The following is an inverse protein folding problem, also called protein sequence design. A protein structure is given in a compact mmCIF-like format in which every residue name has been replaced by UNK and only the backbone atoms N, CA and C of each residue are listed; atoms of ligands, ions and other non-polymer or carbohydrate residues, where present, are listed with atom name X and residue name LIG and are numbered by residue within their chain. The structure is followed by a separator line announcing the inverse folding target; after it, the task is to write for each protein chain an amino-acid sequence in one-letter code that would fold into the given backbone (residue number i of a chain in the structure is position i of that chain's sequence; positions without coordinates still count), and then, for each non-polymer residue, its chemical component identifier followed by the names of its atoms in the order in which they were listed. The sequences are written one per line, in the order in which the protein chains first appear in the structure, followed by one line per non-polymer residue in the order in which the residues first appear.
data_IF_140432894303
#
_entry.id   IF_140432894303
#
_cell.length_a   1.000
_cell.length_b   1.000
_cell.length_c   1.000
_cell.angle_alpha   90.00
_cell.angle_beta   90.00
_cell.angle_gamma   90.00
#
_symmetry.space_group_name_H-M   'P 1'
#
loop_
_entity.id
_entity.type
_entity.pdbx_description
1 polymer ?
#
# COMPACT_ATOMS: atom_id res chain seq x y z
N UNK A 1 -21.60 -16.13 55.90
CA UNK A 1 -20.85 -15.30 55.33
C UNK A 1 -19.18 -14.76 55.67
N UNK A 2 -18.64 -15.76 54.09
CA UNK A 2 -17.60 -15.74 54.44
C UNK A 2 -16.75 -14.82 52.83
N UNK A 3 -16.44 -13.73 52.96
CA UNK A 3 -15.74 -13.10 51.78
C UNK A 3 -14.63 -13.66 51.41
N UNK A 4 -14.21 -14.35 50.58
CA UNK A 4 -12.83 -14.49 50.03
C UNK A 4 -12.46 -13.34 48.97
N UNK A 5 -11.37 -12.71 49.50
CA UNK A 5 -10.73 -11.60 48.71
C UNK A 5 -9.81 -12.39 48.18
N UNK A 6 -10.01 -12.44 46.54
CA UNK A 6 -8.62 -13.28 45.53
C UNK A 6 -7.72 -12.26 45.35
N UNK A 7 -6.40 -11.92 45.78
CA UNK A 7 -5.47 -10.46 45.36
C UNK A 7 -5.30 -10.94 43.77
N UNK A 8 -5.42 -10.36 42.96
CA UNK A 8 -4.56 -10.76 41.70
C UNK A 8 -3.62 -9.87 41.16
N UNK A 9 -2.04 -10.12 41.21
CA UNK A 9 -1.41 -9.21 40.91
C UNK A 9 -1.25 -9.64 39.43
N UNK A 10 -1.02 -8.47 38.49
CA UNK A 10 -0.69 -8.02 37.25
C UNK A 10 0.36 -7.77 37.42
N UNK A 11 1.76 -8.47 36.45
CA UNK A 11 2.38 -8.20 35.89
C UNK A 11 2.68 -7.35 35.12
N UNK A 12 3.05 -6.40 35.12
CA UNK A 12 2.83 -5.78 32.97
C UNK A 12 3.99 -6.43 32.77
N UNK A 13 4.15 -7.24 31.38
CA UNK A 13 5.79 -7.20 30.66
C UNK A 13 5.27 -6.42 29.73
N UNK A 14 6.36 -5.36 29.40
CA UNK A 14 6.46 -4.37 28.69
C UNK A 14 7.38 -5.21 27.54
N UNK A 15 6.15 -5.47 26.56
CA UNK A 15 6.86 -6.34 25.35
C UNK A 15 7.01 -4.60 23.89
N UNK A 16 8.31 -4.13 24.20
CA UNK A 16 8.80 -3.53 23.25
C UNK A 16 8.76 -4.08 22.07
N UNK A 17 8.08 -4.14 21.35
CA UNK A 17 7.70 -4.42 19.63
C UNK A 17 8.58 -3.46 19.03
N UNK A 18 9.79 -3.90 18.34
CA UNK A 18 10.21 -3.35 17.44
C UNK A 18 9.32 -2.89 16.09
N UNK A 19 8.83 -2.20 15.92
CA UNK A 19 8.46 -1.75 14.50
C UNK A 19 9.46 -2.24 13.50
N UNK A 20 9.93 -3.70 12.69
CA UNK A 20 10.69 -3.17 11.62
C UNK A 20 9.58 -2.98 10.73
N UNK A 21 9.33 -1.72 10.09
CA UNK A 21 8.87 -1.00 8.40
C UNK A 21 10.76 -1.64 8.02
N UNK A 22 10.21 -2.26 6.25
CA UNK A 22 11.37 -1.73 5.43
C UNK A 22 11.36 -0.24 5.49
N UNK A 23 12.78 0.14 5.96
CA UNK A 23 13.27 1.59 5.82
C UNK A 23 13.84 2.06 4.22
N UNK A 24 13.11 2.25 3.74
CA UNK A 24 14.04 2.26 2.04
C UNK A 24 15.03 3.87 2.14
N UNK A 25 15.81 3.20 2.90
CA UNK A 25 17.10 4.59 2.87
C UNK A 25 17.39 4.57 1.54
N UNK A 26 16.92 5.65 1.02
CA UNK A 26 17.75 6.49 -0.30
C UNK A 26 19.01 6.74 0.38
N UNK A 27 20.11 6.15 -0.56
CA UNK A 27 21.37 6.74 -0.32
C UNK A 27 21.59 7.92 -0.94
N UNK A 28 21.93 9.05 -0.26
CA UNK A 28 22.03 10.80 -0.79
C UNK A 28 23.46 10.36 -1.73
N UNK A 29 23.66 10.36 -2.88
CA UNK A 29 24.57 11.22 -3.90
C UNK A 29 25.02 12.32 -3.53
N UNK A 30 25.99 12.72 -2.69
CA UNK A 30 26.92 14.01 -2.87
C UNK A 30 27.51 13.85 -4.22
N UNK A 31 27.08 15.12 -5.09
CA UNK A 31 27.61 15.41 -6.13
C UNK A 31 27.84 17.08 -5.77
N UNK A 32 28.97 17.23 -5.23
CA UNK A 32 29.69 18.53 -5.38
C UNK A 32 29.33 19.60 -5.96
N UNK A 33 29.76 20.72 -5.34
CA UNK A 33 29.43 22.36 -5.82
C UNK A 33 30.92 22.84 -6.67
N UNK A 34 30.53 23.17 -7.78
CA UNK A 34 31.26 24.32 -8.29
C UNK A 34 30.81 25.42 -8.78
N UNK A 35 31.06 26.75 -8.02
CA UNK A 35 30.76 28.24 -8.25
C UNK A 35 31.57 28.33 -9.60
N UNK A 36 30.43 29.05 -10.40
CA UNK A 36 30.84 30.00 -11.69
C UNK A 36 29.41 31.48 -11.59
N UNK A 37 30.98 32.36 -11.18
CA UNK A 37 30.37 33.77 -10.85
C UNK A 37 29.66 34.20 -12.23
N UNK A 38 29.41 35.14 -12.34
CA UNK A 38 29.10 36.82 -12.96
C UNK A 38 28.43 36.60 -14.52
N UNK A 39 27.40 37.41 -14.77
CA UNK A 39 27.02 39.05 -15.10
C UNK A 39 25.91 39.41 -15.22
N UNK A 40 24.83 40.26 -15.18
CA UNK A 40 24.46 41.29 -15.61
C UNK A 40 22.97 41.15 -16.34
N UNK A 41 22.06 41.95 -15.82
CA UNK A 41 21.00 42.62 -16.36
C UNK A 41 19.75 42.57 -16.64
N UNK A 42 18.71 42.76 -16.58
CA UNK A 42 17.95 43.51 -15.81
C UNK A 42 16.26 43.62 -16.07
N UNK A 43 15.71 44.79 -15.03
CA UNK A 43 14.89 45.00 -15.13
C UNK A 43 13.30 44.11 -14.61
N UNK A 44 12.85 44.29 -13.30
CA UNK A 44 11.57 45.24 -13.04
C UNK A 44 10.49 44.53 -13.50
N UNK A 45 9.23 43.63 -12.93
CA UNK A 45 8.05 44.36 -12.68
C UNK A 45 7.64 43.60 -11.43
N UNK A 46 7.50 43.73 -10.32
CA UNK A 46 6.78 44.69 -9.62
C UNK A 46 5.06 43.94 -9.97
N UNK A 47 4.37 43.13 -9.39
CA UNK A 47 2.96 43.25 -9.11
C UNK A 47 2.59 41.87 -7.66
N UNK A 48 2.38 42.33 -6.78
CA UNK A 48 1.14 41.10 -6.36
C UNK A 48 1.59 40.40 -4.92
N UNK A 49 2.43 41.09 -4.25
CA UNK A 49 2.38 40.33 -2.58
C UNK A 49 1.57 40.57 -2.17
N UNK A 50 0.68 39.31 -1.67
CA UNK A 50 0.10 38.39 -1.22
C UNK A 50 -0.13 37.97 0.02
N UNK A 51 0.17 38.52 1.40
CA UNK A 51 0.57 38.12 2.74
C UNK A 51 -0.23 37.25 3.12
N UNK A 52 0.38 35.77 2.79
CA UNK A 52 -0.82 34.67 3.98
C UNK A 52 -0.30 34.31 4.99
N UNK A 53 -0.96 35.44 5.90
CA UNK A 53 -0.55 35.13 7.34
C UNK A 53 -1.81 34.82 7.95
N UNK A 54 -1.93 33.47 8.16
CA UNK A 54 -3.06 32.83 8.97
C UNK A 54 -2.96 31.42 9.55
N UNK A 55 -2.63 31.42 10.62
CA UNK A 55 -2.55 31.00 11.67
C UNK A 55 -2.78 29.61 11.45
N UNK A 56 -2.31 28.60 12.56
CA UNK A 56 -2.61 27.37 12.78
C UNK A 56 -3.95 27.46 12.98
N UNK A 57 -4.01 26.42 12.82
CA UNK A 57 -5.48 25.73 12.64
C UNK A 57 -5.34 24.28 12.33
N UNK A 58 -5.77 23.45 13.75
CA UNK A 58 -5.82 22.03 14.19
C UNK A 58 -6.72 21.70 13.48
N UNK A 59 -5.96 21.58 11.72
CA UNK A 59 -7.72 20.66 10.57
C UNK A 59 -8.07 19.16 11.18
N UNK A 60 -9.22 18.97 11.66
CA UNK A 60 -9.98 17.91 11.60
C UNK A 60 -10.99 17.72 10.72
N UNK A 61 -10.78 18.48 9.72
CA UNK A 61 -11.47 18.00 7.92
C UNK A 61 -11.19 17.38 7.85
N UNK A 62 -11.44 16.12 7.42
CA UNK A 62 -11.19 14.50 6.64
C UNK A 62 -11.69 15.07 5.61
N UNK A 63 -11.24 15.80 4.66
CA UNK A 63 -11.10 16.57 3.26
C UNK A 63 -9.98 16.06 2.65
N UNK A 64 -10.72 14.88 1.86
CA UNK A 64 -9.36 14.38 0.58
C UNK A 64 -8.65 15.64 0.08
N UNK A 65 -7.27 15.92 -0.10
CA UNK A 65 -6.49 17.16 -0.32
C UNK A 65 -6.35 15.93 -2.16
N UNK A 66 -6.95 16.93 -3.28
CA UNK A 66 -6.52 16.68 -4.61
C UNK A 66 -5.24 16.51 -5.11
N UNK A 67 -4.61 15.49 -5.40
CA UNK A 67 -3.07 15.36 -5.69
C UNK A 67 -2.87 15.51 -7.26
N UNK A 68 -2.27 14.74 -7.77
CA UNK A 68 -1.69 15.14 -9.26
C UNK A 68 -2.59 13.91 -10.15
N UNK A 69 -2.55 14.25 -11.31
CA UNK A 69 -3.36 13.11 -12.21
C UNK A 69 -2.21 12.33 -13.00
N UNK A 70 -1.84 11.14 -12.54
CA UNK A 70 -0.98 10.31 -13.01
C UNK A 70 -1.04 10.07 -14.45
N UNK A 71 0.52 9.24 -14.93
CA UNK A 71 0.24 9.20 -16.43
C UNK A 71 -1.08 8.24 -16.60
N UNK A 72 -1.64 7.51 -15.79
CA UNK A 72 -2.86 6.33 -16.26
C UNK A 72 -4.26 6.99 -16.35
N UNK A 73 -3.86 8.38 -16.23
CA UNK A 73 -5.57 8.97 -16.30
C UNK A 73 -6.11 9.31 -14.88
N UNK A 74 -5.70 8.68 -13.75
CA UNK A 74 -6.23 8.62 -12.60
C UNK A 74 -5.90 10.23 -11.94
N UNK A 75 -7.14 10.44 -11.20
CA UNK A 75 -6.82 11.49 -10.06
C UNK A 75 -6.55 10.86 -8.75
N UNK A 76 -5.15 11.06 -8.39
CA UNK A 76 -4.35 10.54 -7.54
C UNK A 76 -4.22 11.22 -5.88
N UNK A 77 -5.19 10.52 -5.04
CA UNK A 77 -5.30 11.87 -4.15
C UNK A 77 -3.85 11.94 -2.68
N UNK A 78 -3.74 12.77 -2.21
CA UNK A 78 -2.55 13.00 -1.14
C UNK A 78 -3.55 11.46 -0.06
N UNK A 79 -2.82 10.81 0.56
CA UNK A 79 -3.27 9.78 1.48
C UNK A 79 -3.03 10.76 2.39
N UNK A 80 -3.90 10.62 3.36
CA UNK A 80 -4.50 10.66 4.72
C UNK A 80 -4.06 10.14 6.44
N UNK A 81 -4.01 10.84 7.38
CA UNK A 81 -3.53 10.33 8.74
C UNK A 81 -4.65 10.24 9.15
N UNK A 82 -5.58 9.25 9.67
CA UNK A 82 -6.61 9.37 10.40
C UNK A 82 -6.60 8.72 11.71
N UNK A 83 -7.85 9.54 12.31
CA UNK A 83 -8.09 8.87 13.86
C UNK A 83 -9.10 8.42 13.68
N UNK A 84 -8.33 6.83 14.02
CA UNK A 84 -9.35 5.39 14.33
C UNK A 84 -9.44 5.46 15.75
N UNK A 85 -10.85 4.76 16.10
CA UNK A 85 -10.95 3.65 17.70
C UNK A 85 -10.91 2.83 17.54
N UNK A 86 -10.21 2.36 18.55
CA UNK A 86 -9.25 0.57 18.48
C UNK A 86 -10.65 -0.11 19.54
N UNK A 87 -10.70 -1.55 19.36
CA UNK A 87 -11.27 -2.27 20.06
C UNK A 87 -11.47 -2.37 21.32
N UNK A 88 -10.21 -1.34 22.55
CA UNK A 88 -10.88 -1.49 23.25
C UNK A 88 -10.82 -0.05 24.12
N UNK A 89 -11.21 0.58 22.97
CA UNK A 89 -11.70 2.03 23.31
C UNK A 89 -10.38 3.43 23.16
N UNK A 90 -9.18 2.94 22.61
CA UNK A 90 -8.61 3.86 22.97
C UNK A 90 -8.70 4.33 21.54
N UNK A 91 -7.48 5.31 20.76
CA UNK A 91 -7.68 6.15 19.91
C UNK A 91 -6.12 5.85 18.77
N UNK A 92 -5.92 5.38 18.14
CA UNK A 92 -4.52 5.17 16.75
C UNK A 92 -4.48 6.13 15.67
N UNK A 93 -3.49 6.67 15.19
CA UNK A 93 -3.21 7.61 14.01
C UNK A 93 -3.02 6.73 13.26
N UNK A 94 -3.89 5.98 12.17
CA UNK A 94 -3.10 5.42 11.18
C UNK A 94 -3.23 6.30 9.73
N UNK A 95 -2.45 5.39 8.95
CA UNK A 95 -2.53 6.18 7.20
C UNK A 95 -3.53 5.36 6.61
N UNK A 96 -4.22 6.29 5.49
CA UNK A 96 -4.52 5.65 4.24
C UNK A 96 -4.19 4.93 3.40
N UNK A 97 -4.24 3.75 2.80
CA UNK A 97 -3.79 2.24 2.25
C UNK A 97 -4.33 3.43 0.73
N UNK A 98 -3.78 3.61 -0.13
CA UNK A 98 -3.81 3.77 -1.58
C UNK A 98 -2.93 2.78 -2.23
N UNK A 99 -3.54 1.93 -2.90
CA UNK A 99 -2.53 1.01 -3.86
C UNK A 99 -2.85 1.53 -5.07
N UNK A 100 -2.08 1.70 -6.13
CA UNK A 100 -1.71 1.85 -7.54
C UNK A 100 -1.08 0.27 -8.11
N UNK A 101 -2.00 -0.57 -8.50
CA UNK A 101 -1.32 -2.13 -9.52
C UNK A 101 -1.52 -1.79 -10.91
N UNK A 102 -0.35 -2.54 -11.23
CA UNK A 102 -0.24 -2.87 -12.81
C UNK A 102 -0.75 -4.19 -12.64
N UNK A 103 -1.50 -4.99 -13.73
CA UNK A 103 -2.41 -6.12 -13.89
C UNK A 103 -2.59 -6.01 -15.43
N UNK A 104 -1.50 -7.53 -15.70
CA UNK A 104 -1.54 -7.87 -17.20
C UNK A 104 -2.78 -8.61 -17.59
N UNK A 105 -3.46 -8.48 -18.40
CA UNK A 105 -4.90 -9.50 -18.28
C UNK A 105 -5.38 -9.33 -20.62
N UNK A 106 -5.63 -10.13 -20.56
CA UNK A 106 -6.36 -10.12 -22.14
C UNK A 106 -4.58 -9.77 -23.26
N UNK A 107 -3.72 -9.83 -23.35
CA UNK A 107 -2.30 -9.14 -23.88
C UNK A 107 -2.46 -7.33 -23.24
N UNK A 108 -3.06 -6.88 -22.46
CA UNK A 108 -3.29 -5.32 -22.32
C UNK A 108 -2.21 -5.56 -20.80
N UNK A 109 -1.93 -4.27 -20.48
CA UNK A 109 -1.54 -3.90 -19.09
C UNK A 109 -3.04 -2.72 -18.44
N UNK A 110 -3.37 -3.54 -17.55
CA UNK A 110 -4.52 -2.71 -16.81
C UNK A 110 -3.64 -2.01 -15.64
N UNK A 111 -4.23 -0.65 -14.99
CA UNK A 111 -4.09 -0.05 -14.17
C UNK A 111 -5.56 -0.17 -12.78
N UNK A 112 -5.04 -0.47 -11.53
CA UNK A 112 -6.17 -0.04 -11.07
C UNK A 112 -5.21 0.79 -9.89
N UNK A 113 -6.48 1.59 -9.67
CA UNK A 113 -6.02 2.70 -8.46
C UNK A 113 -6.95 2.31 -7.32
N UNK A 114 -7.00 1.68 -6.22
CA UNK A 114 -8.02 1.55 -5.18
C UNK A 114 -7.69 3.13 -3.95
N UNK A 115 -8.66 3.56 -3.28
CA UNK A 115 -8.65 4.02 -2.43
C UNK A 115 -8.93 3.43 -1.24
N UNK A 116 -8.61 3.80 -0.23
CA UNK A 116 -9.02 2.90 1.24
C UNK A 116 -7.98 3.47 2.49
N UNK A 117 -9.21 3.31 3.74
CA UNK A 117 -9.13 4.49 4.77
C UNK A 117 -9.57 3.16 6.08
N UNK A 118 -8.16 3.36 6.66
CA UNK A 118 -8.68 2.70 8.09
C UNK A 118 -10.05 3.35 8.72
N UNK A 119 -10.80 2.00 9.63
CA UNK A 119 -12.31 2.39 9.99
C UNK A 119 -11.67 2.13 11.39
N UNK A 120 -11.04 1.31 11.69
CA UNK A 120 -10.84 0.66 13.40
C UNK A 120 -9.07 0.50 12.79
N UNK A 121 -8.44 0.78 14.42
CA UNK A 121 -7.48 -0.11 14.97
C UNK A 121 -7.38 -1.09 15.51
N UNK A 122 -6.33 -1.97 15.45
CA UNK A 122 -5.94 -3.35 16.45
C UNK A 122 -7.63 -3.89 16.90
N UNK A 123 -8.33 -4.94 16.03
CA UNK A 123 -9.28 -5.59 16.26
C UNK A 123 -8.81 -6.82 17.18
N UNK A 124 -9.70 -7.96 17.52
CA UNK A 124 -9.37 -8.96 18.10
C UNK A 124 -7.93 -9.89 17.35
N UNK A 125 -7.86 -9.16 16.52
CA UNK A 125 -6.03 -10.28 15.76
C UNK A 125 -5.06 -8.83 15.49
N UNK A 126 -4.82 -8.08 16.40
CA UNK A 126 -4.16 -7.21 15.86
C UNK A 126 -4.13 -6.08 14.73
N UNK A 127 -4.97 -5.77 13.89
CA UNK A 127 -4.61 -5.54 12.95
C UNK A 127 -5.75 -4.28 12.79
N UNK A 128 -5.22 -3.10 11.38
CA UNK A 128 -6.55 -2.18 11.23
C UNK A 128 -7.38 -2.72 10.32
N UNK A 129 -9.03 -2.38 10.08
CA UNK A 129 -9.84 -2.81 9.18
C UNK A 129 -9.91 -1.24 7.98
N UNK A 130 -10.18 -1.43 7.19
CA UNK A 130 -10.12 -0.86 6.00
C UNK A 130 -11.32 -0.81 5.13
N UNK A 131 -11.95 0.48 5.26
CA UNK A 131 -13.18 0.41 4.10
C UNK A 131 -12.39 1.72 2.79
N UNK A 132 -13.30 0.64 1.36
CA UNK A 132 -12.89 1.64 0.13
C UNK A 132 -13.42 2.83 -0.01
N UNK A 133 -12.89 3.82 -0.19
CA UNK A 133 -13.80 4.90 -0.67
C UNK A 133 -14.20 4.82 -1.89
N UNK A 134 -13.08 4.08 -2.88
CA UNK A 134 -13.68 4.06 -4.70
C UNK A 134 -12.07 3.04 -5.17
N UNK A 135 -12.74 2.99 -6.37
CA UNK A 135 -11.48 2.16 -7.06
C UNK A 135 -11.74 2.41 -8.35
N UNK A 136 -10.87 2.13 -9.59
CA UNK A 136 -10.87 2.74 -10.69
C UNK A 136 -9.77 1.71 -11.58
N UNK A 137 -10.39 1.47 -12.73
CA UNK A 137 -9.73 0.47 -14.05
C UNK A 137 -9.46 1.48 -14.85
N UNK A 138 -7.97 1.70 -15.17
CA UNK A 138 -7.39 2.57 -16.64
C UNK A 138 -6.90 1.20 -17.25
N UNK A 139 -7.19 1.64 -19.04
CA UNK A 139 -6.61 0.57 -19.70
C UNK A 139 -6.67 1.54 -21.00
N UNK A 140 -5.94 1.43 -21.74
CA UNK A 140 -5.64 2.21 -22.97
C UNK A 140 -6.31 3.79 -22.54
N UNK A 141 -5.85 4.31 -21.54
CA UNK A 141 -5.68 5.33 -21.17
C UNK A 141 -7.70 6.15 -20.82
N UNK A 142 -8.23 5.13 -20.69
CA UNK A 142 -9.79 5.03 -20.30
C UNK A 142 -9.88 4.65 -19.08
N UNK A 143 -10.42 6.16 -17.71
CA UNK A 143 -10.36 4.92 -16.61
C UNK A 143 -11.85 4.96 -16.61
N UNK A 144 -12.43 3.87 -15.72
CA UNK A 144 -13.87 3.24 -15.65
C UNK A 144 -13.67 3.38 -13.83
N UNK A 145 -15.03 3.61 -13.07
CA UNK A 145 -15.07 3.17 -11.76
C UNK A 145 -15.55 1.61 -11.62
N UNK A 146 -15.15 1.10 -10.58
CA UNK A 146 -15.34 -0.69 -10.84
C UNK A 146 -15.16 -0.59 -8.68
N UNK A 147 -16.74 -1.49 -8.86
CA UNK A 147 -16.87 -2.22 -7.55
C UNK A 147 -15.40 -3.14 -7.17
N UNK A 148 -15.41 -2.45 -5.33
CA UNK A 148 -14.10 -3.59 -5.05
C UNK A 148 -14.07 -3.37 -3.76
N UNK A 149 -13.09 -4.42 -2.90
CA UNK A 149 -13.08 -4.44 -1.35
C UNK A 149 -12.06 -4.81 -1.87
N UNK A 150 -11.35 -4.55 0.00
CA UNK A 150 -9.88 -4.43 0.29
C UNK A 150 -10.16 -4.85 1.78
N UNK A 151 -9.13 -6.42 1.78
CA UNK A 151 -9.10 -6.51 2.91
C UNK A 151 -7.55 -6.66 3.16
N UNK A 152 -7.11 -6.22 4.39
CA UNK A 152 -5.62 -6.22 4.99
C UNK A 152 -4.39 -7.62 5.46
N UNK A 153 -5.60 -8.83 5.09
CA UNK A 153 -5.30 -9.96 5.82
C UNK A 153 -4.36 -10.12 6.93
N UNK A 154 -4.75 -9.80 8.18
CA UNK A 154 -4.77 -9.66 9.31
C UNK A 154 -2.76 -9.15 9.89
N UNK A 155 -2.25 -9.78 10.86
CA UNK A 155 -1.19 -9.04 11.23
C UNK A 155 0.13 -9.91 10.56
N UNK A 156 -0.54 -10.25 9.36
CA UNK A 156 0.89 -10.86 8.25
C UNK A 156 1.00 -10.21 6.82
N UNK A 157 -0.05 -9.34 6.55
CA UNK A 157 -0.55 -8.41 5.64
C UNK A 157 -0.57 -8.93 4.75
N UNK A 158 -1.68 -10.11 4.67
CA UNK A 158 -2.32 -10.71 3.28
C UNK A 158 -2.95 -10.04 2.50
N UNK A 159 -2.88 -9.17 1.78
CA UNK A 159 -4.00 -8.28 1.53
C UNK A 159 -4.26 -8.95 0.26
N UNK A 160 -5.69 -8.64 0.22
CA UNK A 160 -6.72 -9.36 -1.12
C UNK A 160 -7.57 -7.86 -1.45
N UNK A 161 -6.99 -8.11 -2.44
CA UNK A 161 -8.29 -7.00 -3.56
C UNK A 161 -8.38 -8.02 -4.00
N UNK A 162 -10.50 -7.55 -4.10
CA UNK A 162 -11.42 -7.57 -5.37
C UNK A 162 -12.36 -6.79 -6.03
N UNK A 163 -12.01 -6.88 -6.96
CA UNK A 163 -12.68 -6.08 -7.49
C UNK A 163 -13.53 -6.33 -9.10
N UNK A 164 -14.54 -5.88 -9.13
CA UNK A 164 -15.65 -6.73 -10.53
C UNK A 164 -15.03 -5.93 -11.98
N UNK A 165 -14.49 -6.53 -12.88
CA UNK A 165 -14.57 -5.63 -13.99
C UNK A 165 -14.88 -6.62 -15.23
N UNK A 166 -15.55 -6.11 -16.39
CA UNK A 166 -15.66 -6.70 -17.54
C UNK A 166 -16.88 -8.02 -17.03
N UNK A 167 -17.30 -8.57 -16.29
CA UNK A 167 -18.67 -9.60 -15.80
C UNK A 167 -17.26 -10.64 -15.18
N UNK A 168 -16.34 -10.46 -14.91
CA UNK A 168 -15.43 -10.67 -14.20
C UNK A 168 -15.22 -10.83 -12.78
N UNK A 169 -14.87 -11.31 -11.69
CA UNK A 169 -13.95 -10.65 -10.19
C UNK A 169 -12.44 -11.16 -10.44
N UNK A 170 -11.76 -10.04 -9.89
CA UNK A 170 -10.48 -9.72 -10.41
C UNK A 170 -9.84 -10.08 -8.54
N UNK A 171 -9.59 -11.30 -8.42
CA UNK A 171 -8.78 -11.20 -6.65
C UNK A 171 -6.95 -10.97 -7.18
N UNK A 172 -6.87 -9.73 -6.79
CA UNK A 172 -5.07 -9.76 -6.18
C UNK A 172 -4.75 -10.01 -5.00
N UNK A 173 -3.92 -11.36 -5.01
CA UNK A 173 -3.24 -11.42 -3.85
C UNK A 173 -2.00 -11.85 -3.95
N UNK A 174 -1.39 -13.04 -2.64
CA UNK A 174 -0.14 -13.22 -2.76
C UNK A 174 0.15 -14.49 -3.37
N UNK A 175 1.09 -14.47 -4.01
CA UNK A 175 2.06 -15.86 -4.41
C UNK A 175 3.10 -15.96 -3.55
N UNK A 176 3.62 -15.08 -2.92
CA UNK A 176 5.00 -14.77 -2.30
C UNK A 176 4.88 -14.86 -0.47
N UNK A 177 4.31 -15.98 -0.14
CA UNK A 177 4.27 -16.24 0.76
C UNK A 177 5.34 -16.94 1.54
N UNK A 178 6.01 -16.07 2.29
CA UNK A 178 7.13 -16.54 3.17
C UNK A 178 6.88 -17.60 4.70
N UNK A 179 8.09 -17.65 5.15
CA UNK A 179 8.08 -18.11 6.84
C UNK A 179 6.97 -17.66 7.46
N UNK A 180 5.72 -18.09 8.13
CA UNK A 180 4.77 -17.91 9.07
C UNK A 180 3.75 -16.85 8.07
N UNK A 181 3.61 -17.65 7.08
CA UNK A 181 2.30 -17.05 5.73
C UNK A 181 2.19 -15.24 5.80
N UNK A 182 3.34 -14.92 6.11
CA UNK A 182 3.68 -13.52 5.56
C UNK A 182 4.07 -13.12 4.43
N UNK A 183 3.46 -11.98 3.89
CA UNK A 183 3.53 -11.46 2.25
C UNK A 183 5.00 -11.15 2.20
N UNK A 184 5.74 -11.38 1.01
CA UNK A 184 7.18 -10.83 0.27
C UNK A 184 7.04 -9.35 -0.17
N UNK A 185 5.99 -9.64 -0.40
CA UNK A 185 5.93 -8.30 -1.48
C UNK A 185 4.09 -7.61 -1.41
N UNK A 186 3.39 -6.38 -1.95
CA UNK A 186 2.37 -6.16 -1.84
C UNK A 186 1.48 -7.40 -2.85
N UNK A 187 0.06 -7.17 -3.36
CA UNK A 187 -0.20 -8.26 -4.20
C UNK A 187 0.02 -8.36 -5.00
N UNK A 188 0.63 -9.82 -5.79
CA UNK A 188 1.51 -10.36 -6.26
C UNK A 188 1.25 -10.75 -7.45
N UNK A 189 0.25 -11.57 -7.59
CA UNK A 189 -0.41 -12.23 -8.54
C UNK A 189 -2.18 -12.01 -8.19
N UNK A 190 -2.64 -12.43 -9.67
CA UNK A 190 -3.62 -12.36 -9.85
C UNK A 190 -4.75 -13.83 -9.75
N UNK A 191 -5.57 -13.62 -9.61
CA UNK A 191 -6.89 -14.61 -9.97
C UNK A 191 -8.16 -14.41 -10.87
N UNK A 192 -8.74 -14.77 -11.53
CA UNK A 192 -9.41 -14.55 -12.17
C UNK A 192 -10.80 -15.06 -11.98
N UNK A 193 -11.48 -14.95 -11.63
CA UNK A 193 -13.40 -15.85 -11.45
C UNK A 193 -14.20 -15.04 -11.88
N UNK A 194 -15.29 -16.14 -12.86
CA UNK A 194 -16.29 -15.90 -13.02
C UNK A 194 -17.29 -15.60 -12.02
N UNK A 195 -18.75 -14.98 -12.13
CA UNK A 195 -19.57 -14.18 -11.42
C UNK A 195 -19.54 -15.24 -10.03
N UNK A 196 -19.28 -16.02 -10.35
CA UNK A 196 -19.87 -17.34 -9.33
C UNK A 196 -18.56 -17.92 -8.24
N UNK A 197 -17.45 -17.19 -8.73
CA UNK A 197 -16.37 -17.83 -7.90
C UNK A 197 -15.91 -18.99 -8.10
N UNK A 198 -16.10 -19.13 -9.65
CA UNK A 198 -15.18 -20.23 -10.18
C UNK A 198 -14.02 -19.38 -10.72
N UNK A 199 -12.68 -20.28 -10.37
CA UNK A 199 -11.17 -20.08 -10.81
C UNK A 199 -11.76 -20.50 -12.56
N UNK A 200 -11.46 -18.86 -13.38
CA UNK A 200 -11.18 -18.86 -14.65
C UNK A 200 -9.52 -19.02 -15.20
N UNK A 201 -9.06 -18.50 -14.63
CA UNK A 201 -7.62 -18.07 -14.40
C UNK A 201 -6.52 -18.31 -12.94
N UNK A 202 -6.12 -18.88 -12.67
CA UNK A 202 -4.86 -18.72 -11.71
C UNK A 202 -3.69 -18.53 -12.30
N UNK A 203 -3.26 -17.14 -11.54
CA UNK A 203 -1.96 -16.59 -11.88
C UNK A 203 -1.69 -16.57 -10.25
N UNK A 204 -2.15 -16.79 -9.36
CA UNK A 204 -0.95 -17.25 -8.55
C UNK A 204 -0.73 -18.51 -7.78
N UNK A 205 -0.54 -19.57 -8.70
CA UNK A 205 0.71 -20.43 -8.99
C UNK A 205 2.32 -19.91 -8.82
N UNK A 206 2.82 -21.08 -8.16
CA UNK A 206 3.98 -20.46 -7.95
C UNK A 206 5.19 -20.23 -8.75
N UNK A 207 4.72 -20.39 -10.19
CA UNK A 207 5.24 -19.58 -11.30
C UNK A 207 4.75 -17.94 -11.84
N UNK A 208 3.90 -17.11 -10.72
CA UNK A 208 3.18 -16.27 -11.09
C UNK A 208 2.83 -16.38 -12.61
N UNK A 209 2.08 -17.09 -12.84
CA UNK A 209 1.42 -17.07 -14.82
C UNK A 209 0.76 -15.18 -14.84
N UNK A 210 0.18 -14.84 -13.84
CA UNK A 210 0.23 -13.47 -14.00
C UNK A 210 0.48 -12.57 -12.95
N UNK A 211 1.77 -12.31 -13.25
CA UNK A 211 2.11 -11.04 -12.27
C UNK A 211 1.63 -9.84 -12.01
N UNK A 212 1.35 -9.52 -11.14
CA UNK A 212 0.74 -8.37 -10.65
C UNK A 212 1.82 -7.79 -9.66
N UNK A 213 2.13 -6.47 -9.76
CA UNK A 213 2.62 -5.26 -9.13
C UNK A 213 1.92 -3.84 -8.47
N UNK A 214 1.83 -4.37 -7.69
CA UNK A 214 1.07 -3.26 -6.39
C UNK A 214 1.94 -2.35 -5.63
N UNK A 215 1.81 -0.87 -6.01
CA UNK A 215 2.63 0.07 -4.97
C UNK A 215 1.86 0.50 -3.96
N UNK A 216 2.18 1.20 -2.87
CA UNK A 216 1.29 2.29 -2.05
C UNK A 216 1.85 3.49 -2.66
N UNK A 217 0.45 4.65 -2.77
CA UNK A 217 0.95 6.01 -2.93
C UNK A 217 1.40 6.51 -2.19
N UNK A 218 2.60 7.30 -2.30
CA UNK A 218 3.40 8.07 -1.45
C UNK A 218 2.53 9.15 -0.89
N UNK A 219 2.68 9.86 0.65
CA UNK A 219 2.08 10.52 1.33
C UNK A 219 2.33 11.84 0.93
N UNK A 220 2.74 12.10 -0.01
CA UNK A 220 2.81 13.29 -0.77
C UNK A 220 1.94 13.35 -1.90
N UNK A 221 1.37 11.66 -1.98
CA UNK A 221 0.36 11.49 -3.49
C UNK A 221 0.89 11.14 -4.34
N UNK A 222 2.54 11.13 -4.82
CA UNK A 222 3.04 10.40 -5.95
C UNK A 222 2.90 9.24 -5.73
N UNK A 223 3.21 8.72 -6.86
CA UNK A 223 3.65 7.16 -7.54
C UNK A 223 5.40 6.87 -7.48
N UNK A 224 5.63 5.68 -6.38
CA UNK A 224 6.54 4.89 -6.62
C UNK A 224 6.63 4.51 -8.53
N UNK A 225 7.94 3.94 -8.65
CA UNK A 225 8.13 2.77 -9.77
C UNK A 225 7.46 1.67 -9.82
N UNK A 226 6.82 0.97 -10.57
CA UNK A 226 6.24 -0.22 -10.43
C UNK A 226 7.74 -1.22 -10.36
N UNK A 227 8.37 -1.48 -9.45
CA UNK A 227 9.42 -2.90 -9.21
C UNK A 227 8.54 -4.10 -8.99
N UNK A 228 8.83 -5.18 -9.80
CA UNK A 228 8.56 -6.01 -9.09
C UNK A 228 9.74 -6.96 -8.50
N UNK A 229 9.22 -7.22 -6.72
CA UNK A 229 10.70 -7.24 -6.18
C UNK A 229 10.40 -8.53 -6.10
N UNK A 230 9.92 -9.73 -6.67
CA UNK A 230 10.75 -11.42 -7.32
C UNK A 230 11.21 -11.44 -8.58
N UNK A 231 11.22 -10.39 -9.19
CA UNK A 231 11.74 -10.02 -10.57
C UNK A 231 12.84 -9.37 -10.57
N UNK A 232 13.07 -7.98 -10.23
CA UNK A 232 14.06 -7.00 -10.52
C UNK A 232 14.26 -6.71 -9.14
N UNK A 233 14.10 -7.57 -8.16
CA UNK A 233 15.09 -7.35 -6.71
C UNK A 233 14.70 -8.46 -5.71
N UNK A 234 15.41 -10.03 -6.33
CA UNK A 234 14.71 -10.75 -5.67
C UNK A 234 15.05 -10.74 -3.85
N UNK A 235 16.24 -10.31 -3.71
CA UNK A 235 17.06 -9.89 -2.23
C UNK A 235 16.43 -8.89 -1.17
N UNK A 236 15.39 -8.28 -1.82
CA UNK A 236 14.42 -7.55 -0.91
C UNK A 236 13.27 -8.34 -0.23
N UNK A 237 12.54 -9.48 -0.96
CA UNK A 237 11.79 -10.16 0.22
C UNK A 237 12.46 -10.77 1.21
N UNK A 238 13.50 -10.76 1.53
CA UNK A 238 14.01 -11.32 2.65
C UNK A 238 14.95 -12.70 1.80
N UNK A 239 16.18 -13.17 2.64
CA UNK A 239 16.52 -14.05 2.19
C UNK A 239 15.99 -15.21 1.35
N UNK A 240 16.05 -16.17 0.69
CA UNK A 240 15.65 -17.15 -0.23
C UNK A 240 15.03 -18.41 1.10
N UNK A 241 15.49 -17.86 2.17
CA UNK A 241 14.83 -19.13 2.58
C UNK A 241 13.49 -19.12 3.45
N UNK A 242 13.11 -17.53 2.83
CA UNK A 242 11.76 -17.17 3.13
C UNK A 242 10.21 -17.76 2.31
N UNK A 243 11.17 -17.67 1.12
CA UNK A 243 10.28 -18.14 -0.39
C UNK A 243 10.44 -19.35 -0.11
N UNK A 244 11.67 -19.94 -0.04
CA UNK A 244 11.70 -21.38 -0.66
C UNK A 244 12.33 -22.35 0.50
N UNK A 245 11.43 -23.05 1.10
CA UNK A 245 12.27 -23.95 2.29
C UNK A 245 13.15 -24.53 2.39
N UNK A 246 13.83 -25.04 1.10
CA UNK A 246 15.07 -25.61 1.58
C UNK A 246 15.99 -24.61 0.99
N UNK A 247 15.79 -22.68 1.17
CA UNK A 247 16.91 -21.54 0.68
C UNK A 247 17.52 -21.22 -0.38
N UNK A 248 16.82 -21.84 -1.68
CA UNK A 248 17.88 -21.77 -2.77
C UNK A 248 16.43 -21.58 -4.13
N UNK A 249 16.81 -19.89 -3.96
CA UNK A 249 16.20 -19.54 -5.92
C UNK A 249 17.29 -19.83 -6.44
N UNK A 250 16.98 -20.25 -7.47
CA UNK A 250 17.31 -19.99 -8.90
C UNK A 250 16.36 -19.37 -9.94
N UNK A 251 16.88 -17.96 -10.19
CA UNK A 251 15.22 -17.27 -10.86
C UNK A 251 14.18 -17.48 -10.21
N UNK A 252 13.14 -17.35 -10.89
CA UNK A 252 11.94 -17.45 -10.41
C UNK A 252 11.37 -19.08 -9.35
N UNK A 253 12.03 -19.64 -9.88
CA UNK A 253 11.88 -21.10 -8.74
C UNK A 253 12.51 -21.36 -7.66
N UNK A 254 12.04 -21.94 -6.93
CA UNK A 254 12.23 -22.23 -5.37
C UNK A 254 13.01 -24.38 -6.00
N UNK A 255 14.02 -24.15 -5.97
CA UNK A 255 14.51 -25.72 -5.76
C UNK A 255 14.85 -26.35 -4.80
#
# INVERSE_FOLDING_TARGET
MRQNHVLMIIAAIGVALSLWACDDDKKESTDTLTDFTDSSGDTSADLGDVTSTDTTANDTSNVDVSGDTSDQGFFVRVPQTRTVTCGDGTTANEPDVDLMCQIPWDGKTYYLYLQSHPTACFEMMMTPTFAVDGAWMSVDGTVTEVDATYDWGGNHHNDQIQITYAEMIFQLYHSSFGVGWRSCARPDCLLINDANLNIVQDGCVPTRTLPVVCVLVNADGSLPEFVDPLVDNPEACGACNNICASGVCNGDTCQ
#
